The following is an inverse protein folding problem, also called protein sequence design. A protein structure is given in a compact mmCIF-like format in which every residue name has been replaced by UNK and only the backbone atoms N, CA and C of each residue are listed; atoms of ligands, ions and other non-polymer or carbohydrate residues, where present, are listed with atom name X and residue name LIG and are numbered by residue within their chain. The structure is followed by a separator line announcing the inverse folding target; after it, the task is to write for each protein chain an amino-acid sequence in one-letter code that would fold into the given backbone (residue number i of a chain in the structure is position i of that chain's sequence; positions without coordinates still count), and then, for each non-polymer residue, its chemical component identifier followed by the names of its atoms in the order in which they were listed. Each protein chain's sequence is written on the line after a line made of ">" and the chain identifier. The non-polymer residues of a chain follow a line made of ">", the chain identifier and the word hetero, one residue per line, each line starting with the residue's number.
data_IF_770759782448
#
_entry.id   IF_770759782448
#
_cell.length_a   1.000
_cell.length_b   1.000
_cell.length_c   1.000
_cell.angle_alpha   90.00
_cell.angle_beta   90.00
_cell.angle_gamma   90.00
#
_symmetry.space_group_name_H-M   'P 1'
#
loop_
_entity.id
_entity.type
_entity.pdbx_description
1 polymer ?
#
# COMPACT_ATOMS: atom_id res chain seq x y z
N UNK A 1 -32.37 -14.76 6.08
CA UNK A 1 -34.22 -14.83 5.94
C UNK A 1 -34.42 -14.62 4.85
N UNK A 2 -33.91 -13.64 4.45
CA UNK A 2 -34.64 -13.05 3.31
C UNK A 2 -34.77 -13.72 1.76
N UNK A 3 -33.67 -15.16 1.41
CA UNK A 3 -34.14 -15.96 0.74
C UNK A 3 -34.84 -16.71 1.03
N UNK A 4 -34.90 -17.53 2.10
CA UNK A 4 -36.29 -17.96 2.48
C UNK A 4 -37.31 -17.49 2.08
N UNK A 5 -37.79 -16.15 2.45
CA UNK A 5 -38.90 -15.43 2.56
C UNK A 5 -39.23 -15.50 0.93
N UNK A 6 -38.27 -15.27 0.25
CA UNK A 6 -38.29 -15.61 -1.57
C UNK A 6 -38.73 -16.30 -1.81
N UNK A 7 -38.26 -17.74 -1.69
CA UNK A 7 -38.70 -18.84 -2.40
C UNK A 7 -39.77 -19.28 -1.72
N UNK A 8 -40.48 -18.94 -0.40
CA UNK A 8 -41.84 -19.30 0.19
C UNK A 8 -42.49 -18.61 -0.80
N UNK A 9 -42.14 -17.24 -0.93
CA UNK A 9 -43.04 -16.41 -1.51
C UNK A 9 -43.71 -16.32 -2.96
N UNK A 10 -42.81 -17.13 -3.88
CA UNK A 10 -42.86 -17.81 -5.18
C UNK A 10 -43.63 -19.60 -5.01
N UNK A 11 -43.62 -20.15 -3.87
CA UNK A 11 -44.35 -21.39 -3.66
C UNK A 11 -45.62 -21.03 -3.00
N UNK A 12 -46.09 -19.24 -3.04
CA UNK A 12 -47.30 -18.94 -2.71
C UNK A 12 -47.77 -19.24 -1.27
N UNK A 13 -46.59 -19.17 -0.29
CA UNK A 13 -46.60 -19.28 0.77
C UNK A 13 -47.02 -17.57 1.83
N UNK A 14 -48.47 -18.20 2.84
CA UNK A 14 -48.79 -16.66 3.04
C UNK A 14 -47.87 -16.33 3.95
N UNK A 15 -48.11 -14.98 4.77
CA UNK A 15 -46.74 -14.46 5.42
C UNK A 15 -47.06 -14.26 7.22
N UNK A 16 -48.05 -15.32 7.73
CA UNK A 16 -48.02 -15.45 8.70
C UNK A 16 -47.17 -16.91 8.75
N UNK A 17 -47.56 -17.76 7.40
CA UNK A 17 -46.99 -19.37 7.72
C UNK A 17 -45.44 -19.24 7.70
N UNK A 18 -45.24 -18.12 6.41
CA UNK A 18 -43.67 -18.00 6.55
C UNK A 18 -42.84 -17.23 8.11
N UNK A 19 -43.62 -16.38 8.62
CA UNK A 19 -43.24 -16.03 9.77
C UNK A 19 -43.11 -17.40 10.95
N UNK A 20 -44.18 -17.88 11.02
CA UNK A 20 -44.14 -18.80 12.04
C UNK A 20 -42.65 -19.92 12.13
N UNK A 21 -42.95 -20.16 10.88
CA UNK A 21 -41.62 -21.05 10.16
C UNK A 21 -40.53 -20.55 10.86
N UNK A 22 -40.47 -19.26 10.62
CA UNK A 22 -38.84 -18.67 10.52
C UNK A 22 -38.86 -18.50 12.13
N UNK A 23 -39.85 -18.34 12.80
CA UNK A 23 -39.53 -18.15 14.39
C UNK A 23 -39.75 -19.52 15.00
N UNK A 24 -40.21 -20.78 14.09
CA UNK A 24 -40.08 -22.46 14.90
C UNK A 24 -38.30 -22.62 14.15
N UNK A 25 -37.40 -22.07 13.57
CA UNK A 25 -36.41 -22.38 12.69
C UNK A 25 -35.67 -21.68 13.74
N UNK A 26 -35.61 -20.36 14.06
CA UNK A 26 -34.41 -19.25 14.25
C UNK A 26 -34.89 -18.22 15.80
N UNK A 27 -36.06 -18.60 16.23
CA UNK A 27 -36.35 -18.33 17.48
C UNK A 27 -36.42 -16.73 17.28
N UNK A 28 -35.46 -16.13 18.63
CA UNK A 28 -35.59 -14.73 18.81
C UNK A 28 -34.51 -14.20 17.98
N UNK A 29 -34.09 -14.93 16.56
CA UNK A 29 -33.17 -14.18 15.59
C UNK A 29 -34.06 -14.15 14.25
N UNK A 30 -35.04 -14.59 14.82
CA UNK A 30 -36.14 -14.39 13.40
C UNK A 30 -36.56 -12.85 12.93
N UNK A 31 -36.44 -12.99 11.54
CA UNK A 31 -37.09 -11.76 11.51
C UNK A 31 -38.27 -10.98 11.84
N UNK A 32 -38.89 -9.56 11.80
CA UNK A 32 -39.98 -9.50 12.04
C UNK A 32 -41.22 -9.60 11.42
N UNK A 33 -42.36 -9.80 11.67
CA UNK A 33 -43.31 -10.04 10.81
C UNK A 33 -43.81 -8.98 9.68
N UNK A 34 -43.41 -7.53 10.31
CA UNK A 34 -43.25 -6.31 9.68
C UNK A 34 -42.23 -6.70 8.43
N UNK A 35 -40.77 -7.19 8.39
CA UNK A 35 -39.81 -7.42 7.88
C UNK A 35 -40.12 -8.45 6.58
N UNK A 36 -40.92 -9.14 6.87
CA UNK A 36 -41.72 -10.39 6.07
C UNK A 36 -42.90 -10.06 5.15
N UNK A 37 -42.85 -9.12 5.24
CA UNK A 37 -44.45 -8.42 4.63
C UNK A 37 -44.05 -7.30 3.87
N UNK A 38 -42.98 -6.75 4.12
CA UNK A 38 -42.13 -5.90 3.27
C UNK A 38 -41.37 -6.42 1.88
N UNK A 39 -40.76 -7.59 2.78
CA UNK A 39 -40.10 -8.33 1.60
C UNK A 39 -41.18 -9.47 0.87
N UNK A 40 -42.12 -9.92 0.95
CA UNK A 40 -43.26 -10.12 0.06
C UNK A 40 -43.42 -9.41 -1.00
N UNK A 41 -44.02 -7.97 -0.36
CA UNK A 41 -44.17 -7.03 -1.20
C UNK A 41 -42.98 -6.70 -2.34
N UNK A 42 -42.18 -6.84 -1.78
CA UNK A 42 -40.60 -5.97 -2.78
C UNK A 42 -40.75 -7.48 -3.58
N UNK A 43 -40.41 -8.13 -3.49
CA UNK A 43 -40.74 -9.61 -4.35
C UNK A 43 -42.09 -9.50 -4.83
N UNK A 44 -42.88 -9.51 -4.90
CA UNK A 44 -44.51 -9.03 -5.80
C UNK A 44 -44.38 -7.98 -6.68
N UNK A 45 -43.92 -6.52 -6.40
CA UNK A 45 -43.29 -5.79 -7.35
C UNK A 45 -42.10 -6.13 -8.01
N UNK A 46 -41.82 -7.23 -7.87
CA UNK A 46 -40.47 -7.50 -9.12
C UNK A 46 -39.35 -7.96 -8.75
N UNK A 47 -39.01 -7.34 -7.35
CA UNK A 47 -37.66 -6.88 -6.77
C UNK A 47 -36.95 -7.61 -5.84
N UNK A 48 -36.14 -9.18 -6.94
CA UNK A 48 -35.86 -10.24 -7.07
C UNK A 48 -34.59 -10.32 -6.07
N UNK A 49 -33.77 -9.24 -5.99
CA UNK A 49 -32.89 -8.82 -5.26
C UNK A 49 -32.34 -9.68 -4.03
N UNK A 50 -32.11 -10.47 -3.22
CA UNK A 50 -31.22 -11.32 -2.01
C UNK A 50 -30.32 -10.75 -1.26
N UNK A 51 -30.05 -9.65 -1.74
CA UNK A 51 -28.96 -8.99 -1.03
C UNK A 51 -29.18 -7.60 -1.02
N UNK A 52 -28.90 -6.97 0.18
CA UNK A 52 -29.33 -5.43 0.94
C UNK A 52 -28.92 -4.49 -0.14
N UNK A 53 -30.07 -3.43 -0.48
CA UNK A 53 -29.59 -2.55 -1.09
C UNK A 53 -28.25 -1.66 -0.40
N UNK A 54 -27.93 -0.81 -1.55
CA UNK A 54 -26.86 0.12 -0.99
C UNK A 54 -27.46 0.77 0.48
N UNK A 55 -27.09 1.09 1.20
CA UNK A 55 -27.32 2.42 2.17
C UNK A 55 -26.81 3.13 1.48
N UNK A 56 -27.61 4.19 1.81
CA UNK A 56 -27.36 5.31 1.54
C UNK A 56 -26.21 5.95 2.70
N UNK A 57 -25.27 6.20 2.80
CA UNK A 57 -23.89 6.42 3.77
C UNK A 57 -23.78 7.28 3.99
N UNK A 58 -23.21 8.04 5.25
CA UNK A 58 -22.87 9.56 5.18
C UNK A 58 -22.64 10.32 4.13
N UNK A 59 -23.19 10.95 3.83
CA UNK A 59 -22.61 12.42 2.00
C UNK A 59 -21.40 12.10 2.57
N UNK A 60 -20.72 11.77 0.96
CA UNK A 60 -19.02 11.88 1.35
C UNK A 60 -18.54 13.43 0.88
N UNK A 61 -18.56 14.05 1.46
CA UNK A 61 -17.79 15.24 2.27
C UNK A 61 -18.03 16.63 1.26
N UNK A 62 -17.44 17.69 1.79
CA UNK A 62 -17.39 18.92 1.50
C UNK A 62 -16.79 19.10 0.23
N UNK A 63 -16.37 18.22 -0.42
CA UNK A 63 -14.93 18.45 -1.21
C UNK A 63 -15.42 18.97 -2.72
N UNK A 64 -15.75 19.94 -3.03
CA UNK A 64 -15.77 20.82 -4.25
C UNK A 64 -14.51 20.50 -5.25
N UNK A 65 -15.11 20.87 -6.95
CA UNK A 65 -14.39 20.24 -7.91
C UNK A 65 -12.92 21.24 -8.01
N UNK A 66 -13.29 22.46 -7.02
CA UNK A 66 -12.43 23.72 -6.90
C UNK A 66 -11.24 22.98 -6.19
N UNK A 67 -11.60 22.31 -5.00
CA UNK A 67 -10.68 22.23 -4.18
C UNK A 67 -9.51 20.85 -4.84
N UNK A 68 -10.14 19.77 -5.66
CA UNK A 68 -9.50 19.09 -6.13
C UNK A 68 -8.48 19.72 -7.41
N UNK A 69 -9.24 20.19 -8.17
CA UNK A 69 -8.37 20.96 -9.20
C UNK A 69 -7.12 21.87 -8.45
N UNK A 70 -7.59 22.51 -7.57
CA UNK A 70 -6.22 23.17 -6.59
C UNK A 70 -5.06 21.94 -6.31
N UNK A 71 -5.64 21.04 -5.61
CA UNK A 71 -4.75 19.82 -5.31
C UNK A 71 -3.99 19.06 -6.23
N UNK A 72 -4.72 19.30 -7.52
CA UNK A 72 -4.22 18.75 -8.73
C UNK A 72 -3.21 19.33 -9.05
N UNK A 73 -3.18 21.00 -9.12
CA UNK A 73 -2.42 21.55 -9.70
C UNK A 73 -1.29 21.61 -9.03
N UNK A 74 -0.86 21.85 -7.53
CA UNK A 74 0.14 21.71 -6.25
C UNK A 74 0.98 20.30 -7.10
N UNK A 75 0.11 18.66 -6.96
CA UNK A 75 0.44 17.69 -7.34
C UNK A 75 1.33 17.76 -8.62
N UNK A 76 0.84 18.34 -9.52
CA UNK A 76 1.58 18.73 -11.21
C UNK A 76 2.70 19.59 -11.00
N UNK A 77 2.91 20.53 -10.15
CA UNK A 77 3.88 21.39 -9.96
C UNK A 77 4.80 20.75 -9.16
N UNK A 78 5.02 20.07 -8.02
CA UNK A 78 6.00 19.57 -7.74
C UNK A 78 5.17 17.90 -7.10
N UNK A 79 5.68 17.02 -7.72
CA UNK A 79 5.15 15.51 -8.04
C UNK A 79 5.55 14.79 -6.62
N UNK A 80 6.46 15.61 -5.63
CA UNK A 80 6.87 14.62 -4.16
C UNK A 80 6.69 15.69 -3.50
N UNK A 81 5.50 16.74 -3.58
CA UNK A 81 5.27 17.49 -2.07
C UNK A 81 4.26 16.53 -1.26
N UNK A 82 4.37 16.93 0.07
CA UNK A 82 3.90 16.09 1.15
C UNK A 82 2.24 16.12 1.62
N UNK A 83 1.29 15.09 1.81
CA UNK A 83 0.35 15.00 2.10
C UNK A 83 0.27 16.35 3.31
N UNK A 84 1.37 16.46 4.23
CA UNK A 84 1.00 17.70 5.12
C UNK A 84 0.97 19.08 4.47
N UNK A 85 1.83 19.15 3.30
CA UNK A 85 2.21 20.12 3.01
C UNK A 85 1.18 20.85 2.36
N UNK A 86 0.37 19.71 0.95
CA UNK A 86 -0.80 19.91 0.61
C UNK A 86 -2.02 19.98 1.83
N UNK A 87 -2.00 19.86 3.00
CA UNK A 87 -2.92 20.25 4.05
C UNK A 87 -2.83 21.57 4.48
N UNK A 88 -1.76 21.41 4.82
CA UNK A 88 -1.69 23.21 5.19
C UNK A 88 -1.41 24.31 4.66
N UNK A 89 -1.39 24.16 3.01
CA UNK A 89 -1.69 24.64 1.89
C UNK A 89 -2.86 25.13 1.55
N UNK A 90 -3.77 23.89 1.68
CA UNK A 90 -5.13 24.09 1.41
C UNK A 90 -5.98 24.31 2.19
N UNK A 91 -5.40 24.51 3.68
CA UNK A 91 -6.37 24.80 4.71
C UNK A 91 -6.94 23.29 5.26
N UNK A 92 -6.77 22.34 4.63
CA UNK A 92 -7.21 21.13 4.96
C UNK A 92 -7.12 19.71 5.74
N UNK A 93 -7.88 19.09 6.51
CA UNK A 93 -7.60 17.71 7.05
C UNK A 93 -6.62 17.19 6.19
N UNK A 94 -5.60 16.22 6.67
CA UNK A 94 -4.42 15.28 6.12
C UNK A 94 -5.67 14.33 5.62
N UNK A 95 -6.68 13.52 6.16
CA UNK A 95 -7.38 12.80 6.18
C UNK A 95 -8.52 13.05 4.40
N UNK A 96 -8.70 14.84 4.67
CA UNK A 96 -9.56 14.81 3.39
C UNK A 96 -8.75 15.06 1.97
N UNK A 97 -7.58 15.45 2.71
CA UNK A 97 -6.54 15.52 1.10
C UNK A 97 -6.09 14.31 0.62
N UNK A 98 -5.82 12.97 1.54
CA UNK A 98 -5.20 11.65 1.14
C UNK A 98 -6.62 11.14 0.59
N UNK A 99 -8.14 10.82 1.07
CA UNK A 99 -8.97 10.86 0.11
C UNK A 99 -8.85 11.47 -0.90
N UNK A 100 -9.01 12.68 -0.99
CA UNK A 100 -8.68 13.53 -2.38
C UNK A 100 -7.55 12.63 -3.78
N UNK A 101 -6.45 12.17 -3.21
CA UNK A 101 -5.84 11.76 -4.25
C UNK A 101 -5.88 10.46 -4.14
N UNK A 102 -6.64 9.30 -3.54
CA UNK A 102 -6.27 8.36 -3.37
C UNK A 102 -7.96 7.75 -4.38
N UNK A 103 -9.56 8.59 -4.10
CA UNK A 103 -10.20 7.92 -4.81
C UNK A 103 -10.92 9.34 -5.56
N UNK A 104 -10.59 10.43 -5.63
CA UNK A 104 -10.76 11.18 -6.35
C UNK A 104 -9.71 11.34 -7.48
N UNK A 105 -8.69 11.51 -7.12
CA UNK A 105 -7.75 12.09 -8.15
C UNK A 105 -7.37 10.39 -8.58
N UNK A 106 -7.39 8.81 -7.66
CA UNK A 106 -7.41 7.83 -8.26
C UNK A 106 -5.59 7.71 -8.44
N UNK A 107 -4.67 8.70 -7.88
CA UNK A 107 -3.54 8.76 -7.77
C UNK A 107 -3.23 7.62 -6.63
N UNK A 108 -1.64 7.28 -7.50
CA UNK A 108 -0.61 6.26 -6.34
C UNK A 108 0.70 6.34 -6.50
N UNK A 109 1.42 6.50 -5.73
CA UNK A 109 2.78 6.71 -5.73
C UNK A 109 3.30 5.67 -6.51
N UNK A 110 4.02 6.20 -7.37
CA UNK A 110 4.71 5.26 -8.28
C UNK A 110 6.13 4.87 -8.66
N UNK A 111 6.02 4.41 -7.56
CA UNK A 111 8.38 4.17 -7.18
C UNK A 111 8.33 3.39 -8.10
N UNK A 112 7.83 2.47 -8.01
CA UNK A 112 8.15 0.92 -8.56
C UNK A 112 8.31 1.19 -10.10
N UNK A 113 7.51 2.11 -10.68
CA UNK A 113 8.19 2.12 -12.64
C UNK A 113 8.92 2.54 -12.53
N UNK A 114 9.11 4.21 -11.93
CA UNK A 114 10.26 4.86 -11.62
C UNK A 114 11.88 4.00 -11.95
N UNK A 115 11.64 2.90 -10.76
CA UNK A 115 12.69 1.82 -10.47
C UNK A 115 12.73 0.91 -11.90
N UNK A 116 11.27 0.56 -12.10
CA UNK A 116 12.07 -0.29 -13.51
C UNK A 116 12.54 0.52 -14.35
N UNK A 117 11.72 1.57 -15.03
CA UNK A 117 12.63 2.56 -15.95
C UNK A 117 13.86 2.85 -15.78
N UNK A 118 14.38 3.04 -14.96
CA UNK A 118 15.60 2.93 -14.31
C UNK A 118 16.69 2.29 -14.18
N UNK A 119 16.70 0.64 -13.98
CA UNK A 119 16.87 -0.49 -14.64
C UNK A 119 17.30 -1.01 -15.57
N UNK A 120 16.02 -0.63 -16.56
CA UNK A 120 16.11 -0.99 -18.29
C UNK A 120 16.70 0.18 -18.29
N UNK A 121 17.28 0.97 -18.63
CA UNK A 121 18.30 1.99 -18.77
C UNK A 121 19.25 1.92 -18.51
N UNK A 122 20.15 1.69 -17.09
CA UNK A 122 21.15 1.37 -16.75
C UNK A 122 21.85 0.20 -17.21
N UNK A 123 20.54 -1.40 -17.55
CA UNK A 123 21.07 -2.45 -17.85
C UNK A 123 19.51 -2.75 -18.85
N UNK A 124 20.35 -2.34 -19.94
CA UNK A 124 19.22 -2.85 -21.35
C UNK A 124 19.51 -3.97 -21.89
N UNK A 125 20.66 -5.06 -21.22
CA UNK A 125 20.68 -5.99 -21.76
C UNK A 125 20.23 -7.13 -20.42
N UNK A 126 19.91 -6.32 -19.10
CA UNK A 126 19.17 -7.30 -17.67
C UNK A 126 17.73 -6.18 -17.78
N UNK A 127 16.88 -6.91 -18.47
CA UNK A 127 15.23 -6.89 -17.35
C UNK A 127 15.52 -6.58 -16.56
N UNK A 128 14.06 -5.93 -16.34
CA UNK A 128 14.33 -5.97 -14.49
C UNK A 128 13.31 -8.10 -13.97
N UNK A 129 13.31 -8.78 -15.18
CA UNK A 129 13.02 -10.20 -14.92
C UNK A 129 14.21 -10.81 -14.25
N UNK A 130 15.65 -10.83 -14.14
CA UNK A 130 16.76 -11.08 -13.89
C UNK A 130 17.29 -9.72 -12.74
N UNK A 131 16.82 -9.09 -12.13
CA UNK A 131 17.13 -8.38 -10.93
C UNK A 131 16.47 -9.20 -9.79
N UNK A 132 17.27 -9.17 -9.15
CA UNK A 132 17.36 -9.69 -7.21
C UNK A 132 17.20 -8.27 -6.74
N UNK A 133 16.64 -8.15 -6.28
CA UNK A 133 16.39 -7.30 -5.32
C UNK A 133 16.10 -7.82 -3.73
N UNK A 134 17.36 -6.99 -2.64
CA UNK A 134 16.97 -7.18 -1.48
C UNK A 134 16.93 -5.69 -0.74
N UNK A 135 15.74 -6.36 0.20
CA UNK A 135 15.12 -4.95 0.92
C UNK A 135 15.05 -5.23 2.63
N UNK A 136 14.69 -4.60 3.69
CA UNK A 136 14.64 -5.12 4.84
C UNK A 136 13.02 -5.13 5.25
N UNK A 137 12.88 -6.30 5.99
CA UNK A 137 11.09 -6.69 5.85
C UNK A 137 10.19 -5.69 6.47
N UNK A 138 10.45 -4.25 6.13
CA UNK A 138 9.38 -3.34 6.77
C UNK A 138 8.09 -3.83 6.34
N UNK A 139 7.22 -3.61 7.01
CA UNK A 139 5.56 -3.97 6.95
C UNK A 139 5.51 -3.16 5.53
N UNK A 140 5.55 -1.58 5.07
CA UNK A 140 5.21 -1.72 3.49
C UNK A 140 5.83 -2.68 2.51
N UNK A 141 7.01 -3.04 2.68
CA UNK A 141 7.93 -3.67 1.80
C UNK A 141 7.18 -4.87 1.73
N UNK A 142 6.56 -5.79 2.82
CA UNK A 142 5.95 -6.65 2.80
C UNK A 142 4.54 -6.91 2.52
N UNK A 143 3.96 -5.91 2.37
CA UNK A 143 2.65 -5.45 1.83
C UNK A 143 2.24 -6.18 0.34
N UNK A 144 0.80 -7.08 0.60
CA UNK A 144 0.41 -7.88 -0.72
C UNK A 144 0.10 -6.90 -1.76
N UNK A 145 0.15 -5.37 -1.33
CA UNK A 145 -0.06 -4.75 -2.49
C UNK A 145 1.42 -4.51 -3.61
N UNK A 146 2.46 -4.61 -2.65
CA UNK A 146 4.22 -4.13 -2.66
C UNK A 146 4.61 -5.68 -3.29
N UNK A 147 4.25 -6.75 -3.15
CA UNK A 147 4.87 -7.96 -3.05
C UNK A 147 4.31 -7.99 -4.63
N UNK A 148 3.42 -7.94 -4.75
CA UNK A 148 2.24 -7.99 -6.36
C UNK A 148 2.60 -7.13 -6.77
N UNK A 149 3.21 -6.43 -7.29
CA UNK A 149 3.56 -5.25 -8.27
C UNK A 149 5.26 -5.40 -8.31
N UNK A 150 5.82 -5.65 -7.92
CA UNK A 150 7.23 -6.45 -7.38
C UNK A 150 7.19 -7.64 -8.23
N UNK A 151 6.67 -8.55 -8.25
CA UNK A 151 6.08 -9.62 -9.20
C UNK A 151 5.71 -9.32 -10.68
N UNK A 152 5.00 -8.72 -10.64
CA UNK A 152 4.17 -8.21 -12.00
C UNK A 152 5.53 -7.64 -12.60
N UNK A 153 6.43 -7.01 -11.79
CA UNK A 153 7.74 -6.49 -12.20
C UNK A 153 8.46 -7.33 -12.88
N UNK A 154 8.61 -8.46 -12.51
CA UNK A 154 9.70 -9.49 -12.70
C UNK A 154 10.81 -9.19 -11.89
N UNK A 155 10.67 -8.30 -10.91
CA UNK A 155 11.73 -8.74 -9.24
C UNK A 155 11.59 -9.87 -8.62
N UNK A 156 12.57 -10.54 -8.63
CA UNK A 156 12.94 -11.12 -7.34
C UNK A 156 12.96 -11.20 -5.98
N UNK A 157 12.61 -10.99 -5.08
CA UNK A 157 12.91 -10.25 -4.09
C UNK A 157 14.05 -11.53 -3.03
N UNK A 158 15.11 -11.27 -2.62
CA UNK A 158 15.93 -11.74 -1.66
C UNK A 158 14.73 -11.95 -0.37
N UNK A 159 15.27 -13.47 0.52
CA UNK A 159 14.91 -13.86 1.28
C UNK A 159 16.03 -12.88 2.57
N UNK A 160 15.57 -11.86 3.63
CA UNK A 160 16.17 -10.85 4.46
C UNK A 160 15.92 -11.85 5.67
N UNK A 161 16.64 -11.48 6.49
CA UNK A 161 16.63 -11.97 8.20
C UNK A 161 15.62 -10.69 9.23
N UNK A 162 15.06 -10.71 9.68
CA UNK A 162 14.10 -9.87 10.71
C UNK A 162 15.48 -8.96 11.40
N UNK A 163 15.62 -7.87 11.44
CA UNK A 163 16.32 -7.36 12.61
C UNK A 163 17.84 -7.25 11.94
N UNK A 164 18.61 -7.61 10.93
CA UNK A 164 19.64 -7.57 10.58
C UNK A 164 19.97 -6.67 9.32
N UNK A 165 20.27 -5.56 10.16
CA UNK A 165 21.12 -4.36 9.10
C UNK A 165 22.40 -4.38 9.15
N UNK A 166 22.72 -5.85 9.87
CA UNK A 166 24.37 -5.87 9.04
C UNK A 166 24.77 -6.74 8.19
N UNK A 167 23.45 -7.62 7.86
CA UNK A 167 23.47 -7.81 6.77
C UNK A 167 23.11 -7.03 5.42
N UNK A 168 22.54 -5.86 5.12
CA UNK A 168 22.09 -5.02 4.76
C UNK A 168 22.88 -4.00 4.30
N UNK A 169 23.32 -4.29 2.61
CA UNK A 169 24.74 -3.22 2.01
C UNK A 169 23.99 -1.79 2.73
N UNK A 170 22.87 -1.42 2.61
CA UNK A 170 22.21 0.13 2.96
C UNK A 170 22.93 0.41 4.13
N UNK A 171 22.54 -0.05 5.12
CA UNK A 171 22.59 0.19 6.56
C UNK A 171 24.32 -0.15 6.79
N UNK A 172 25.11 -1.29 7.03
CA UNK A 172 25.98 -1.33 7.16
C UNK A 172 27.65 -0.37 6.58
N UNK A 173 27.06 -0.24 5.63
CA UNK A 173 28.11 0.99 4.33
C UNK A 173 27.34 2.02 3.80
N UNK A 174 26.53 1.99 3.01
CA UNK A 174 25.88 3.37 2.45
C UNK A 174 26.16 4.51 2.98
N UNK A 175 24.51 3.56 3.97
CA UNK A 175 24.45 5.33 4.50
C UNK A 175 25.20 5.53 6.19
N UNK A 176 26.36 4.91 6.37
CA UNK A 176 27.70 5.61 7.01
C UNK A 176 28.40 6.12 5.91
N UNK A 177 28.57 5.78 4.56
CA UNK A 177 29.84 6.83 3.88
C UNK A 177 28.92 7.76 3.73
N UNK A 178 27.77 7.88 3.46
CA UNK A 178 26.60 9.19 3.59
C UNK A 178 26.61 10.04 4.44
N UNK A 179 26.51 9.52 5.58
CA UNK A 179 26.05 9.90 7.19
C UNK A 179 27.78 10.96 7.22
N UNK A 180 28.98 10.22 7.12
CA UNK A 180 30.45 10.51 7.51
C UNK A 180 30.88 12.17 6.31
N UNK A 181 30.61 11.82 5.03
CA UNK A 181 30.69 12.88 3.94
C UNK A 181 29.46 13.73 3.83
N UNK A 182 28.30 13.95 4.78
CA UNK A 182 27.26 15.15 4.62
C UNK A 182 27.53 15.35 6.13
N UNK A 183 27.92 15.34 7.16
CA UNK A 183 28.17 15.20 8.75
C UNK A 183 28.72 16.82 8.61
N UNK A 184 27.82 17.21 9.61
CA UNK A 184 28.09 18.91 9.97
C UNK A 184 27.63 19.67 9.10
N UNK A 185 27.05 19.12 7.49
CA UNK A 185 26.48 19.91 6.76
C UNK A 185 24.78 20.35 6.90
N UNK A 186 24.16 21.38 7.04
CA UNK A 186 22.85 22.28 7.31
C UNK A 186 22.19 22.38 5.97
N UNK A 187 21.16 22.21 5.86
CA UNK A 187 20.54 22.24 4.35
C UNK A 187 19.02 22.51 4.58
N UNK A 188 18.46 24.00 4.06
CA UNK A 188 17.36 24.66 4.75
C UNK A 188 16.21 23.69 3.51
N UNK A 189 16.44 23.28 2.38
CA UNK A 189 15.31 22.84 2.08
C UNK A 189 15.88 21.37 1.12
N UNK A 190 14.39 19.95 1.86
CA UNK A 190 15.09 18.51 1.20
C UNK A 190 15.48 18.73 -0.48
N UNK A 191 15.51 19.27 -1.29
CA UNK A 191 15.63 19.11 -2.42
C UNK A 191 17.54 19.29 -2.81
N UNK A 192 17.93 20.75 -1.69
CA UNK A 192 19.36 21.00 -1.58
C UNK A 192 19.87 19.85 -0.79
N UNK A 193 19.30 18.76 0.24
CA UNK A 193 19.38 17.36 0.66
C UNK A 193 19.58 16.86 -0.50
N UNK A 194 18.84 16.31 -1.28
CA UNK A 194 18.43 15.34 -2.23
C UNK A 194 19.94 15.70 -3.62
N UNK A 195 20.36 16.91 -3.84
CA UNK A 195 21.45 17.59 -4.02
C UNK A 195 22.72 17.05 -3.93
N UNK A 196 23.20 17.29 -2.34
CA UNK A 196 23.89 16.80 -2.30
C UNK A 196 24.35 15.48 -1.76
N UNK A 197 23.38 14.52 -1.68
CA UNK A 197 23.19 13.08 -1.12
C UNK A 197 23.63 12.65 -2.80
N UNK A 198 22.61 13.25 -3.85
CA UNK A 198 23.21 12.55 -5.29
C UNK A 198 24.41 12.91 -5.38
N UNK A 199 24.82 14.06 -5.31
CA UNK A 199 26.55 14.67 -5.22
C UNK A 199 27.52 13.44 -4.70
N UNK A 200 27.35 13.33 -3.62
CA UNK A 200 28.19 12.13 -2.77
C UNK A 200 28.26 10.23 -3.72
N UNK A 201 27.07 10.24 -4.05
CA UNK A 201 27.06 8.88 -4.53
C UNK A 201 27.28 8.94 -5.88
N UNK A 202 27.38 10.01 -6.78
CA UNK A 202 28.12 9.74 -7.76
C UNK A 202 29.79 9.59 -7.68
N UNK A 203 30.36 9.65 -6.80
CA UNK A 203 31.74 9.96 -6.00
C UNK A 203 32.20 8.15 -5.90
N UNK A 204 31.05 7.26 -5.50
CA UNK A 204 31.56 6.16 -5.00
C UNK A 204 31.73 5.27 -6.27
N UNK A 205 33.02 4.60 -6.29
CA UNK A 205 33.51 4.19 -7.27
C UNK A 205 32.82 2.46 -7.77
N UNK A 206 33.11 1.88 -8.85
CA UNK A 206 32.58 0.51 -9.07
C UNK A 206 33.75 -0.47 -8.13
N UNK A 207 34.86 -0.15 -7.75
CA UNK A 207 35.58 -0.65 -6.94
C UNK A 207 35.08 -0.84 -5.03
N UNK A 208 34.55 0.18 -4.74
CA UNK A 208 33.55 0.27 -3.81
C UNK A 208 32.71 -0.70 -3.85
N UNK A 209 31.68 -0.81 -5.09
CA UNK A 209 30.88 -1.84 -4.82
C UNK A 209 31.16 -3.03 -4.85
N UNK A 210 31.96 -3.46 -5.41
CA UNK A 210 32.40 -4.56 -5.49
C UNK A 210 33.11 -5.09 -4.34
N UNK A 211 33.90 -3.91 -3.42
CA UNK A 211 33.86 -4.18 -2.18
C UNK A 211 33.21 -4.46 -1.33
N UNK A 212 32.14 -3.93 -1.04
CA UNK A 212 31.08 -4.30 -0.30
C UNK A 212 29.97 -5.62 -0.37
N UNK A 213 29.82 -6.28 -2.01
CA UNK A 213 29.24 -7.27 -1.95
C UNK A 213 30.29 -8.57 -1.52
N UNK A 214 31.73 -8.49 -1.50
CA UNK A 214 32.56 -9.39 -1.08
C UNK A 214 32.29 -8.94 0.90
N UNK A 215 32.25 -7.91 1.39
CA UNK A 215 31.98 -8.03 2.44
C UNK A 215 30.59 -8.23 3.22
N UNK A 216 29.77 -8.38 2.21
CA UNK A 216 28.20 -8.83 2.26
C UNK A 216 28.24 -10.47 2.58
N UNK A 217 29.21 -11.12 1.47
CA UNK A 217 29.37 -12.48 1.96
C UNK A 217 30.09 -13.13 3.41
N UNK A 218 31.10 -12.21 3.61
CA UNK A 218 31.99 -12.47 4.73
C UNK A 218 30.73 -12.55 5.72
N UNK A 219 30.09 -11.38 5.84
CA UNK A 219 28.70 -11.28 6.83
C UNK A 219 27.95 -12.31 7.02
N UNK A 220 27.48 -12.87 5.73
CA UNK A 220 26.64 -13.91 5.51
C UNK A 220 27.16 -15.25 6.04
N UNK A 221 28.29 -15.56 5.82
CA UNK A 221 29.13 -16.82 5.87
C UNK A 221 29.49 -16.81 7.56
N UNK A 222 29.26 -15.46 8.32
CA UNK A 222 29.60 -15.79 9.86
C UNK A 222 28.40 -15.26 10.52
N UNK A 223 27.45 -14.99 9.85
CA UNK A 223 25.28 -15.30 10.26
C UNK A 223 25.57 -16.82 10.47
N UNK A 224 25.78 -17.62 9.74
CA UNK A 224 25.78 -19.08 9.69
C UNK A 224 26.59 -19.43 10.52
N UNK A 225 27.80 -19.37 10.44
CA UNK A 225 28.71 -19.73 11.68
C UNK A 225 28.14 -19.73 13.27
N UNK A 226 27.62 -18.20 13.48
CA UNK A 226 27.02 -17.63 14.74
C UNK A 226 25.58 -17.68 14.89
N UNK A 227 25.26 -18.94 14.52
CA UNK A 227 23.87 -19.66 14.28
C UNK A 227 23.09 -18.49 14.09
N UNK A 228 22.94 -17.81 13.66
CA UNK A 228 21.92 -16.26 13.40
C UNK A 228 22.18 -15.43 14.73
N UNK A 229 23.13 -15.72 15.34
CA UNK A 229 23.49 -14.34 16.41
C UNK A 229 24.12 -12.69 15.69
N UNK A 230 24.33 -11.75 16.65
CA UNK A 230 25.02 -10.92 16.23
C UNK A 230 26.27 -11.24 15.99
N UNK A 231 26.85 -10.81 15.16
CA UNK A 231 28.60 -10.72 15.30
C UNK A 231 29.55 -9.17 15.01
N UNK A 232 30.47 -8.84 15.74
CA UNK A 232 31.04 -8.06 15.71
C UNK A 232 31.73 -7.80 14.40
N UNK A 233 31.76 -6.41 13.95
CA UNK A 233 31.88 -6.01 12.43
C UNK A 233 33.21 -6.03 12.32
N UNK A 234 33.83 -6.41 10.89
CA UNK A 234 34.86 -6.20 10.02
C UNK A 234 34.93 -4.61 9.64
#
# INVERSE_FOLDING_TARGET
>A
MRFYIFIRCKLGGSAKLIQETLHTVCGDCACSYQTVCLSIKEFNEGKESLSDCPRPGRPKSCVNEQIIASIKKDIDGDPHISVQELSDTNGLSYGTVHTIITEHLRMKKNVLSQVKSAINEQRPKFSTSRTLLLHDNAGPHQARATTKSLRELGIQVLPHPAYSPDLAPCDFWLFQILKDRLAGRKFARIQDLAKAVNSELRTILEEDYQGVFRKWHIRLKRCIESHGEYFEAL
#
